data_IF_200071555242
#
_entry.id   IF_200071555242
#
_cell.length_a   1.000
_cell.length_b   1.000
_cell.length_c   1.000
_cell.angle_alpha   90.00
_cell.angle_beta   90.00
_cell.angle_gamma   90.00
#
_symmetry.space_group_name_H-M   'P 1'
#
loop_
_entity.id
_entity.type
_entity.pdbx_description
1 polymer ?
#
# COMPACT_ATOMS: atom_id res chain seq x y z
N UNK A 1 9.12 12.89 4.63
CA UNK A 1 8.99 13.38 3.52
C UNK A 1 8.38 14.79 3.41
N UNK A 2 7.88 15.37 2.70
CA UNK A 2 7.44 16.70 2.32
C UNK A 2 6.09 16.27 2.56
N UNK A 3 5.60 17.58 3.01
CA UNK A 3 3.76 17.30 3.80
C UNK A 3 3.24 17.15 2.64
N UNK A 4 2.04 16.92 2.51
CA UNK A 4 1.14 17.37 0.60
C UNK A 4 0.17 18.58 1.23
N UNK A 5 0.10 18.92 0.11
CA UNK A 5 -0.06 20.81 -0.16
C UNK A 5 -2.20 20.50 -0.09
N UNK A 6 -3.22 20.64 0.28
CA UNK A 6 -4.51 21.33 0.22
C UNK A 6 -4.75 21.53 -0.95
N UNK A 7 -5.83 21.07 -2.14
CA UNK A 7 -5.52 21.48 -3.03
C UNK A 7 -7.66 22.11 -3.16
N UNK A 8 -8.12 21.98 -1.86
CA UNK A 8 -9.32 22.43 -1.55
C UNK A 8 -9.14 23.57 -0.82
N UNK A 9 -10.61 24.16 -0.71
CA UNK A 9 -10.57 25.63 0.36
C UNK A 9 -11.90 25.34 1.01
N UNK A 10 -11.98 25.67 2.17
CA UNK A 10 -12.89 25.68 3.31
C UNK A 10 -14.43 26.25 2.42
N UNK A 11 -15.47 26.01 2.72
CA UNK A 11 -16.39 25.33 1.92
C UNK A 11 -16.53 24.72 0.80
N UNK A 12 -16.00 24.28 0.70
CA UNK A 12 -15.89 23.21 -0.69
C UNK A 12 -16.58 21.58 -0.40
N UNK A 13 -17.52 20.99 -1.44
CA UNK A 13 -17.68 19.80 -1.38
C UNK A 13 -17.05 18.94 -1.65
N UNK A 14 -16.67 18.04 -1.15
CA UNK A 14 -16.02 16.50 -1.18
C UNK A 14 -16.52 14.94 -1.29
N UNK A 15 -16.02 14.31 -2.34
CA UNK A 15 -16.59 13.09 -2.25
C UNK A 15 -15.58 12.30 -1.15
N UNK A 16 -16.46 10.98 -1.00
CA UNK A 16 -15.20 10.08 -0.64
C UNK A 16 -14.04 9.66 -1.95
N UNK A 17 -12.97 9.48 -1.42
CA UNK A 17 -11.78 9.13 -2.43
C UNK A 17 -11.72 10.66 -3.56
N UNK A 18 -12.13 11.02 -3.50
CA UNK A 18 -11.52 12.58 -3.86
C UNK A 18 -10.64 12.96 -3.09
N UNK A 19 -9.46 13.52 -4.49
CA UNK A 19 -8.06 13.72 -3.67
C UNK A 19 -8.40 15.31 -3.72
N UNK A 20 -7.80 15.24 -2.64
CA UNK A 20 -8.01 16.72 -1.19
C UNK A 20 -7.04 17.79 -1.19
N UNK A 21 -5.61 16.36 -0.95
CA UNK A 21 -4.04 17.45 -1.20
C UNK A 21 -3.15 16.72 -2.26
N UNK A 22 -2.47 17.54 -2.49
CA UNK A 22 -1.34 17.18 -3.36
C UNK A 22 0.16 16.54 -3.02
N UNK A 23 0.82 15.45 -4.14
CA UNK A 23 1.85 15.29 -2.89
C UNK A 23 3.04 16.56 -2.40
N UNK A 24 3.80 17.01 -1.59
CA UNK A 24 4.64 18.52 -1.65
C UNK A 24 6.44 18.06 -2.02
N UNK A 25 5.81 16.84 -2.33
CA UNK A 25 7.67 16.39 -3.23
C UNK A 25 7.96 14.56 -3.55
N UNK A 26 9.23 14.23 -3.43
CA UNK A 26 9.35 12.90 -4.15
C UNK A 26 8.92 11.65 -3.67
N UNK A 27 9.18 12.30 -1.92
CA UNK A 27 9.33 11.15 -1.10
C UNK A 27 7.79 12.01 -0.21
N UNK A 28 6.56 11.75 -0.69
CA UNK A 28 5.15 12.31 -0.30
C UNK A 28 4.10 11.49 -1.35
N UNK A 29 2.77 11.73 -0.66
CA UNK A 29 1.67 10.77 -1.36
C UNK A 29 0.59 12.04 -1.28
N UNK A 30 -0.03 12.25 -2.49
CA UNK A 30 -1.75 12.58 -2.23
C UNK A 30 -2.79 12.49 -1.48
N UNK A 31 -3.51 12.87 -0.90
CA UNK A 31 -4.30 12.68 0.04
C UNK A 31 -5.90 12.86 -0.44
N UNK A 32 -6.71 11.56 0.23
CA UNK A 32 -7.77 11.59 -0.38
C UNK A 32 -8.45 11.63 1.16
N UNK A 33 -10.07 11.82 0.49
CA UNK A 33 -10.97 12.11 1.48
C UNK A 33 -11.62 10.92 2.04
N UNK A 34 -11.45 10.62 3.39
CA UNK A 34 -12.50 9.18 3.68
C UNK A 34 -13.74 9.29 3.96
N UNK A 35 -14.31 10.42 3.55
CA UNK A 35 -15.32 10.82 3.56
C UNK A 35 -16.70 11.56 2.59
N UNK A 36 -17.62 11.93 1.84
CA UNK A 36 -18.33 12.82 1.55
C UNK A 36 -18.52 13.82 2.50
N UNK A 37 -19.05 15.46 1.82
CA UNK A 37 -19.16 16.23 3.06
C UNK A 37 -18.66 17.62 2.90
N UNK A 38 -18.77 18.71 3.70
CA UNK A 38 -17.99 20.07 3.35
C UNK A 38 -16.59 20.15 4.21
N UNK A 39 -15.16 20.43 3.32
CA UNK A 39 -14.90 21.21 4.32
C UNK A 39 -14.50 22.63 4.91
N UNK A 40 -14.61 22.61 6.35
CA UNK A 40 -14.87 23.34 7.54
C UNK A 40 -13.80 23.90 8.03
N UNK A 41 -12.47 23.49 7.20
CA UNK A 41 -11.14 24.11 8.49
C UNK A 41 -9.79 23.48 7.61
N UNK A 42 -9.34 24.65 7.60
CA UNK A 42 -7.92 23.72 6.99
C UNK A 42 -6.92 24.77 8.25
N UNK A 43 -6.35 24.14 9.29
CA UNK A 43 -5.47 24.24 9.98
C UNK A 43 -4.96 23.26 10.90
N UNK A 44 -4.18 24.08 11.82
CA UNK A 44 -2.88 23.17 12.53
C UNK A 44 -3.81 22.15 13.50
N UNK A 45 -3.74 20.68 13.45
CA UNK A 45 -3.94 19.98 14.60
C UNK A 45 -3.11 19.06 14.78
N UNK A 46 -3.60 18.53 16.27
CA UNK A 46 -2.63 17.08 16.73
C UNK A 46 -2.97 15.91 16.22
N UNK A 47 -2.01 15.00 15.47
CA UNK A 47 -1.88 13.51 14.82
C UNK A 47 -1.38 13.04 16.19
N UNK A 48 -1.37 11.65 15.36
CA UNK A 48 -1.04 10.42 16.53
C UNK A 48 0.23 10.63 17.38
N UNK A 49 1.15 11.21 16.51
CA UNK A 49 2.54 11.02 16.62
C UNK A 49 2.48 12.53 18.02
N UNK A 50 1.59 13.22 18.08
CA UNK A 50 2.02 14.13 19.09
C UNK A 50 1.94 15.62 17.83
N UNK A 51 2.50 15.63 16.90
CA UNK A 51 2.88 16.56 16.58
C UNK A 51 1.66 17.53 15.95
N UNK A 52 1.95 19.29 15.40
CA UNK A 52 0.79 19.73 15.02
C UNK A 52 1.07 19.90 13.52
N UNK A 53 0.30 18.97 12.84
CA UNK A 53 0.16 19.25 11.27
C UNK A 53 -1.29 19.88 10.44
N UNK A 54 -1.07 21.00 9.54
CA UNK A 54 -2.26 21.31 8.50
C UNK A 54 -2.72 20.01 8.43
N UNK A 55 -4.14 20.46 8.72
CA UNK A 55 -5.05 19.10 8.29
C UNK A 55 -6.30 20.26 7.79
N UNK A 56 -6.99 19.38 6.71
CA UNK A 56 -8.36 19.44 6.33
C UNK A 56 -9.16 18.37 7.22
N UNK A 57 -9.92 19.43 7.85
CA UNK A 57 -11.41 19.58 8.48
C UNK A 57 -12.64 19.05 8.14
N UNK A 58 -13.06 18.01 7.79
CA UNK A 58 -14.12 17.76 6.71
C UNK A 58 -15.23 17.45 8.00
N UNK A 59 -16.54 17.60 7.49
CA UNK A 59 -17.79 18.01 8.18
C UNK A 59 -18.28 16.74 7.32
N UNK A 60 -18.34 15.67 7.95
CA UNK A 60 -19.41 14.29 6.97
C UNK A 60 -20.63 14.95 6.97
N UNK A 61 -21.11 14.71 5.84
CA UNK A 61 -22.74 14.46 5.33
C UNK A 61 -23.51 13.19 5.70
N UNK A 62 -22.55 11.99 6.30
CA UNK A 62 -23.27 10.60 6.42
C UNK A 62 -23.72 10.05 5.15
N UNK A 63 -23.57 10.51 3.83
CA UNK A 63 -23.87 9.77 3.11
C UNK A 63 -22.79 8.86 2.34
N UNK A 64 -21.51 9.22 2.54
CA UNK A 64 -20.28 8.64 1.90
C UNK A 64 -20.45 8.36 0.01
N UNK A 65 -20.85 9.12 -0.08
CA UNK A 65 -21.05 9.56 -1.90
C UNK A 65 -19.67 9.46 -2.55
N UNK A 66 -19.48 8.71 -3.08
CA UNK A 66 -17.97 8.03 -3.77
C UNK A 66 -17.49 8.80 -4.64
N UNK A 67 -16.72 9.45 -5.53
CA UNK A 67 -16.26 9.84 -6.14
C UNK A 67 -16.15 8.76 -7.51
N UNK A 68 -16.12 9.43 -9.01
CA UNK A 68 -15.85 8.97 -10.18
C UNK A 68 -14.56 7.82 -9.96
N UNK A 69 -14.40 6.87 -10.22
CA UNK A 69 -12.70 6.17 -9.99
C UNK A 69 -12.52 6.03 -11.88
N UNK A 70 -11.39 5.71 -12.04
CA UNK A 70 -10.76 5.48 -13.49
C UNK A 70 -10.40 3.95 -13.43
N UNK A 71 -11.15 2.36 -13.69
CA UNK A 71 -10.20 1.53 -13.33
C UNK A 71 -9.27 1.51 -15.08
N UNK A 72 -8.44 0.44 -14.75
CA UNK A 72 -7.29 0.11 -15.75
C UNK A 72 -8.41 -1.70 -15.90
N UNK A 73 -8.72 -1.56 -17.02
CA UNK A 73 -9.10 -3.66 -17.47
C UNK A 73 -7.81 -4.15 -17.44
N UNK A 74 -6.87 -3.75 -18.56
CA UNK A 74 -5.60 -4.43 -18.14
C UNK A 74 -4.68 -3.49 -18.45
N UNK A 75 -3.92 -4.21 -16.88
CA UNK A 75 -2.70 -3.71 -16.31
C UNK A 75 -1.39 -4.41 -16.96
N UNK A 76 -1.52 -5.32 -18.23
CA UNK A 76 -0.22 -5.85 -18.75
C UNK A 76 -0.24 -5.03 -19.88
N UNK A 77 -1.06 -3.97 -20.23
CA UNK A 77 -0.88 -2.84 -21.45
C UNK A 77 -0.21 -1.69 -20.99
N UNK A 78 -0.07 -1.55 -19.46
CA UNK A 78 0.83 -0.46 -19.29
C UNK A 78 2.09 -0.64 -19.24
N UNK A 79 2.45 0.49 -19.68
CA UNK A 79 4.11 0.45 -19.38
C UNK A 79 4.52 1.20 -18.13
N UNK A 80 5.58 0.25 -17.53
CA UNK A 80 6.75 0.88 -16.57
C UNK A 80 6.37 1.62 -15.74
N UNK A 81 6.73 3.31 -16.12
CA UNK A 81 5.93 4.51 -15.82
C UNK A 81 4.55 5.00 -15.71
N UNK A 82 3.57 4.01 -16.19
CA UNK A 82 2.26 4.07 -15.89
C UNK A 82 1.34 3.49 -14.89
N UNK A 83 2.14 2.73 -14.54
CA UNK A 83 1.87 1.75 -13.38
C UNK A 83 2.51 2.18 -12.18
N UNK A 84 3.69 2.58 -12.18
CA UNK A 84 4.39 3.87 -10.60
C UNK A 84 3.39 5.01 -11.27
N UNK A 85 3.16 5.72 -12.07
CA UNK A 85 2.15 7.12 -11.48
C UNK A 85 0.94 6.47 -11.22
N UNK A 86 0.33 5.72 -11.45
CA UNK A 86 -1.32 5.10 -11.17
C UNK A 86 -0.58 4.62 -9.57
N UNK A 87 -0.20 3.99 -9.14
CA UNK A 87 0.21 3.35 -7.88
C UNK A 87 0.43 4.86 -7.19
N UNK A 88 1.39 6.01 -7.64
CA UNK A 88 1.75 7.15 -6.68
C UNK A 88 0.57 8.14 -6.58
N UNK A 89 -0.47 7.97 -8.17
CA UNK A 89 -1.85 8.64 -8.04
C UNK A 89 -3.41 8.20 -6.71
N UNK A 90 -2.80 6.87 -6.99
CA UNK A 90 -3.78 5.82 -6.05
C UNK A 90 -3.42 6.39 -4.42
N UNK A 91 -2.29 6.81 -3.71
CA UNK A 91 -1.54 7.42 -2.76
C UNK A 91 -0.84 6.55 -1.85
N UNK A 92 -1.18 4.99 -2.44
CA UNK A 92 -0.54 3.78 -2.01
C UNK A 92 0.47 4.27 -1.19
N UNK A 93 0.82 3.90 0.33
CA UNK A 93 1.98 3.94 1.25
C UNK A 93 1.80 2.55 1.68
N UNK A 94 3.14 2.64 2.72
CA UNK A 94 3.09 1.41 3.77
C UNK A 94 1.85 1.59 4.92
N UNK A 95 1.83 0.80 5.04
CA UNK A 95 0.56 0.89 6.21
C UNK A 95 0.92 0.17 7.57
N UNK A 96 2.34 -0.78 7.60
CA UNK A 96 2.66 -1.53 8.49
C UNK A 96 3.58 -0.35 9.57
N UNK A 97 4.07 1.06 9.49
CA UNK A 97 5.06 1.35 9.91
C UNK A 97 5.16 2.79 9.58
N UNK A 98 6.08 3.41 8.74
CA UNK A 98 6.64 4.62 8.09
C UNK A 98 5.27 5.04 7.30
N UNK A 99 4.71 4.75 6.65
CA UNK A 99 3.94 5.30 5.57
C UNK A 99 4.86 5.38 4.45
N UNK A 100 5.65 4.86 4.44
CA UNK A 100 6.35 5.30 3.13
C UNK A 100 5.68 4.89 1.71
N UNK A 101 6.05 6.00 0.60
CA UNK A 101 5.41 5.78 -0.39
C UNK A 101 5.94 4.71 -1.46
N UNK A 102 4.90 3.85 -2.20
CA UNK A 102 5.25 2.71 -2.85
C UNK A 102 5.68 3.02 -4.29
N UNK A 103 5.11 4.30 -4.73
CA UNK A 103 5.49 4.70 -5.69
C UNK A 103 7.58 4.92 -5.91
N UNK A 104 8.01 5.15 -4.71
CA UNK A 104 9.50 5.72 -4.32
C UNK A 104 10.61 3.90 -4.33
N UNK A 105 9.51 3.37 -3.57
CA UNK A 105 10.37 2.21 -3.44
C UNK A 105 10.56 1.36 -4.72
N UNK A 106 9.21 1.45 -5.58
CA UNK A 106 9.02 0.69 -6.57
C UNK A 106 10.34 1.35 -7.83
N UNK A 107 10.21 2.76 -7.46
CA UNK A 107 11.88 3.59 -8.42
C UNK A 107 12.74 2.92 -7.89
N UNK A 108 13.58 1.87 -7.94
CA UNK A 108 14.98 1.91 -7.78
C UNK A 108 16.02 2.48 -8.71
N UNK A 109 17.14 2.77 -8.23
CA UNK A 109 18.38 3.73 -9.66
C UNK A 109 18.22 1.99 -10.43
N UNK A 110 18.32 0.98 -9.96
CA UNK A 110 18.84 0.12 -10.65
C UNK A 110 18.06 -1.11 -10.67
N UNK A 111 17.21 -1.08 -11.62
CA UNK A 111 15.65 -2.22 -11.20
C UNK A 111 16.16 -3.46 -11.87
N UNK A 112 17.05 -3.17 -12.76
CA UNK A 112 17.82 -4.78 -13.64
C UNK A 112 18.57 -5.26 -12.75
N UNK A 113 19.28 -4.99 -11.59
CA UNK A 113 19.29 -5.66 -10.44
C UNK A 113 18.57 -5.87 -9.43
N UNK A 114 17.45 -6.13 -9.41
CA UNK A 114 16.40 -6.62 -8.39
C UNK A 114 16.08 -7.64 -8.36
N UNK A 115 16.51 -9.10 -7.68
CA UNK A 115 16.15 -10.31 -8.20
C UNK A 115 14.79 -10.56 -7.28
N UNK A 116 14.66 -9.92 -6.36
CA UNK A 116 13.35 -10.05 -5.50
C UNK A 116 12.45 -9.21 -4.92
N UNK A 117 11.40 -9.27 -4.93
CA UNK A 117 10.41 -8.73 -4.40
C UNK A 117 9.39 -9.21 -3.10
N UNK A 118 9.68 -8.84 -2.03
CA UNK A 118 9.40 -9.51 -0.96
C UNK A 118 7.90 -9.13 -0.48
N UNK A 119 7.15 -9.59 -0.40
CA UNK A 119 5.77 -9.30 0.54
C UNK A 119 5.85 -10.19 1.37
N UNK A 120 5.86 -8.67 2.79
CA UNK A 120 6.45 -9.22 3.92
C UNK A 120 4.59 -9.47 4.02
N UNK A 121 4.51 -11.07 4.95
CA UNK A 121 3.44 -11.34 5.28
C UNK A 121 3.30 -11.88 6.93
N UNK A 122 4.59 -11.54 7.57
CA UNK A 122 5.39 -12.01 8.99
C UNK A 122 4.84 -11.03 9.78
N UNK A 123 3.91 -11.26 10.15
CA UNK A 123 2.68 -10.11 11.24
C UNK A 123 3.12 -11.47 13.06
N UNK A 124 4.34 -11.03 13.21
CA UNK A 124 4.97 -11.37 14.65
C UNK A 124 4.69 -9.96 15.90
N UNK A 125 4.10 -9.04 15.65
CA UNK A 125 3.65 -8.53 16.66
C UNK A 125 2.39 -9.09 17.42
N UNK A 126 2.47 -9.05 18.72
CA UNK A 126 1.60 -9.78 19.48
C UNK A 126 0.54 -8.73 19.34
N UNK A 127 -0.75 -10.38 19.02
CA UNK A 127 -2.44 -9.52 19.11
C UNK A 127 -2.55 -8.77 17.58
N UNK A 128 -2.43 -8.84 16.80
CA UNK A 128 -2.02 -8.59 15.46
C UNK A 128 -2.21 -9.61 14.86
N UNK A 129 -3.98 -9.71 13.63
CA UNK A 129 -3.98 -10.49 12.99
C UNK A 129 -4.62 -10.20 11.47
N UNK A 130 -4.58 -8.08 11.46
CA UNK A 130 -5.00 -7.31 10.28
C UNK A 130 -4.35 -8.26 8.84
N UNK A 131 -3.06 -9.05 9.20
CA UNK A 131 -2.15 -9.54 7.64
C UNK A 131 -3.11 -10.85 7.32
N UNK A 132 -2.83 -11.29 8.49
CA UNK A 132 -3.59 -12.95 8.37
C UNK A 132 -4.71 -12.77 7.91
N UNK A 133 -5.78 -12.14 8.40
CA UNK A 133 -6.92 -11.72 7.89
C UNK A 133 -6.89 -11.40 6.51
N UNK A 134 -6.38 -10.87 6.38
CA UNK A 134 -5.80 -10.23 4.34
C UNK A 134 -6.17 -11.30 3.71
N UNK A 135 -4.86 -11.94 4.10
CA UNK A 135 -3.96 -13.71 3.60
C UNK A 135 -5.18 -14.93 3.50
N UNK A 136 -6.27 -14.68 4.11
CA UNK A 136 -7.26 -15.75 4.55
C UNK A 136 -8.41 -15.13 3.77
N UNK A 137 -9.35 -13.87 3.87
CA UNK A 137 -10.29 -13.13 3.38
C UNK A 137 -10.04 -13.14 1.78
N UNK A 138 -8.62 -12.04 1.47
CA UNK A 138 -8.85 -11.38 0.10
C UNK A 138 -7.56 -11.73 -1.04
N UNK A 139 -6.84 -13.24 -0.93
CA UNK A 139 -5.24 -13.78 -0.93
C UNK A 139 -5.53 -13.23 -2.54
N UNK A 140 -6.47 -13.51 -3.34
CA UNK A 140 -6.67 -13.24 -4.81
C UNK A 140 -5.83 -11.66 -5.05
N UNK A 141 -6.20 -10.91 -3.96
CA UNK A 141 -5.63 -9.53 -4.00
C UNK A 141 -4.08 -9.30 -3.90
N UNK A 142 -3.76 -9.93 -3.24
CA UNK A 142 -2.25 -10.56 -2.72
C UNK A 142 -1.79 -10.58 -3.62
N UNK A 143 -1.75 -11.75 -4.51
CA UNK A 143 -1.29 -12.55 -5.91
C UNK A 143 -1.45 -11.21 -6.71
N UNK A 144 -2.55 -10.30 -7.29
CA UNK A 144 -2.84 -9.18 -8.11
C UNK A 144 -1.86 -8.79 -7.80
N UNK A 145 -1.62 -7.95 -6.38
CA UNK A 145 -0.76 -7.00 -6.44
C UNK A 145 0.74 -7.26 -6.85
N UNK A 146 1.17 -8.57 -6.21
CA UNK A 146 2.50 -9.06 -6.56
C UNK A 146 2.96 -9.24 -8.27
N UNK A 147 1.72 -9.59 -9.05
CA UNK A 147 1.94 -9.87 -10.56
C UNK A 147 1.99 -8.33 -11.07
N UNK A 148 1.53 -7.63 -10.31
CA UNK A 148 1.70 -5.69 -11.17
C UNK A 148 2.85 -5.39 -10.57
N UNK A 149 3.62 -5.74 -9.09
CA UNK A 149 4.81 -5.02 -9.04
C UNK A 149 5.72 -6.33 -9.90
N UNK A 150 5.63 -6.94 -10.26
CA UNK A 150 6.61 -7.96 -11.10
C UNK A 150 6.63 -7.80 -12.53
N UNK A 151 5.65 -6.84 -12.68
CA UNK A 151 5.81 -6.11 -14.19
C UNK A 151 6.75 -5.50 -14.31
N UNK A 152 7.10 -4.85 -13.58
CA UNK A 152 7.77 -3.12 -12.77
C UNK A 152 9.51 -4.11 -13.24
N UNK A 153 10.29 -5.45 -12.75
CA UNK A 153 11.04 -5.96 -12.83
C UNK A 153 11.17 -7.24 -13.90
N UNK A 154 11.96 -7.06 -14.60
CA UNK A 154 11.70 -8.33 -16.10
C UNK A 154 12.30 -9.82 -15.24
N UNK A 155 13.38 -9.47 -13.93
CA UNK A 155 14.20 -10.89 -13.52
C UNK A 155 13.48 -11.02 -12.21
N UNK A 156 12.87 -10.39 -11.76
CA UNK A 156 12.57 -10.85 -10.17
C UNK A 156 12.06 -11.90 -9.77
N UNK A 157 11.81 -12.58 -8.88
CA UNK A 157 10.67 -13.60 -8.10
C UNK A 157 9.84 -12.85 -6.55
N UNK A 158 9.01 -13.15 -7.32
CA UNK A 158 8.01 -12.41 -5.86
C UNK A 158 7.91 -13.68 -4.56
N UNK A 159 8.31 -13.28 -3.56
CA UNK A 159 8.16 -14.26 -2.51
C UNK A 159 7.28 -13.52 -1.24
N UNK A 160 6.50 -14.28 -0.85
CA UNK A 160 5.24 -14.00 0.00
C UNK A 160 6.11 -14.90 1.50
N UNK A 161 6.96 -13.96 2.24
CA UNK A 161 6.98 -14.35 3.59
C UNK A 161 5.87 -14.91 4.85
N UNK A 162 6.10 -15.92 5.40
CA UNK A 162 4.42 -16.14 5.74
C UNK A 162 5.15 -16.87 7.00
N UNK A 163 4.66 -16.48 8.88
CA UNK A 163 5.16 -17.44 9.08
C UNK A 163 4.52 -18.62 9.93
N UNK A 164 5.22 -19.41 10.07
CA UNK A 164 4.76 -20.80 10.18
C UNK A 164 3.53 -21.27 10.93
N UNK A 165 3.46 -20.26 11.78
CA UNK A 165 2.37 -20.40 13.03
C UNK A 165 0.77 -19.75 12.07
N UNK A 166 0.65 -19.74 10.72
CA UNK A 166 -0.38 -19.72 9.60
C UNK A 166 -0.46 -20.85 8.68
N UNK A 167 -0.65 -21.47 9.24
CA UNK A 167 -0.77 -22.67 8.05
C UNK A 167 -1.29 -23.20 7.26
N UNK A 168 -2.73 -22.51 7.52
CA UNK A 168 -3.47 -22.13 5.95
C UNK A 168 -3.48 -21.43 5.47
N UNK A 169 -3.36 -20.25 5.66
CA UNK A 169 -3.06 -18.71 4.97
C UNK A 169 -1.61 -19.61 3.59
N UNK A 170 -0.25 -20.09 4.19
CA UNK A 170 0.32 -20.71 3.84
C UNK A 170 0.05 -21.57 2.49
N UNK A 171 -0.99 -22.38 2.88
CA UNK A 171 -1.39 -24.01 2.08
C UNK A 171 -2.55 -22.84 1.00
N UNK A 172 -3.32 -21.49 1.37
CA UNK A 172 -3.95 -20.82 0.39
C UNK A 172 -3.20 -19.73 -0.73
N UNK A 173 -2.16 -19.52 -0.49
CA UNK A 173 -0.95 -18.43 -0.82
C UNK A 173 -0.65 -19.46 -2.17
N UNK A 174 0.16 -20.63 -1.48
CA UNK A 174 0.78 -21.84 -2.57
C UNK A 174 -0.33 -22.19 -3.32
N UNK A 175 -1.59 -22.25 -3.08
CA UNK A 175 -2.36 -22.86 -4.15
C UNK A 175 -2.67 -22.04 -5.38
N UNK A 176 -2.86 -20.91 -4.98
CA UNK A 176 -3.22 -19.34 -5.22
C UNK A 176 -2.21 -19.03 -6.64
N UNK A 177 -0.90 -19.48 -6.07
CA UNK A 177 -0.11 -18.99 -7.08
C UNK A 177 0.98 -20.57 -7.41
N UNK A 178 0.52 -21.75 -7.16
CA UNK A 178 0.81 -22.96 -8.19
C UNK A 178 1.70 -23.03 -9.60
N UNK A 179 0.41 -22.08 -10.76
CA UNK A 179 0.55 -21.92 -11.88
C UNK A 179 1.80 -20.50 -12.56
N UNK A 180 2.10 -19.77 -11.05
CA UNK A 180 3.21 -18.76 -11.24
C UNK A 180 4.17 -19.34 -10.99
N UNK A 181 5.39 -19.07 -11.97
CA UNK A 181 7.27 -20.00 -12.31
C UNK A 181 7.20 -18.61 -11.60
N UNK A 182 6.82 -17.18 -11.20
CA UNK A 182 7.93 -16.03 -10.52
C UNK A 182 7.65 -16.10 -9.01
N UNK A 183 6.75 -16.65 -8.73
CA UNK A 183 6.21 -15.92 -7.60
C UNK A 183 6.16 -17.82 -6.22
N UNK A 184 6.62 -17.48 -5.13
CA UNK A 184 6.82 -18.90 -4.28
C UNK A 184 6.17 -17.96 -2.49
N UNK A 185 5.86 -19.00 -1.59
CA UNK A 185 5.72 -18.94 -0.53
C UNK A 185 7.04 -19.61 0.16
N UNK A 186 7.43 -18.33 0.90
CA UNK A 186 8.58 -18.94 1.78
C UNK A 186 8.05 -19.46 3.58
N UNK A 187 8.16 -19.88 4.19
CA UNK A 187 8.04 -20.35 5.20
C UNK A 187 9.06 -19.90 6.52
N UNK A 188 8.40 -18.77 7.26
CA UNK A 188 9.45 -17.93 8.00
C UNK A 188 9.43 -18.68 9.61
N UNK A 189 10.29 -19.42 10.48
CA UNK A 189 10.03 -19.24 12.20
C UNK A 189 9.15 -18.02 12.68
N UNK A 190 8.38 -18.42 13.18
CA UNK A 190 7.43 -17.78 13.91
C UNK A 190 8.32 -17.14 15.37
N UNK A 191 8.55 -15.71 15.20
CA UNK A 191 9.63 -14.98 16.44
C UNK A 191 9.07 -13.49 16.64
N UNK A 192 9.68 -12.96 17.40
CA UNK A 192 9.83 -11.88 17.11
C UNK A 192 11.35 -11.14 17.13
N UNK A 193 11.50 -10.33 15.99
CA UNK A 193 10.81 -9.09 15.50
C UNK A 193 10.64 -9.61 13.51
N UNK A 194 10.20 -10.74 13.38
CA UNK A 194 10.29 -11.65 12.15
C UNK A 194 10.09 -10.62 11.19
N UNK A 195 9.55 -9.68 10.97
CA UNK A 195 8.63 -8.95 9.88
C UNK A 195 9.42 -7.80 9.71
N UNK A 196 10.30 -7.56 10.90
CA UNK A 196 11.25 -6.37 10.59
C UNK A 196 12.20 -6.70 9.52
N UNK A 197 12.26 -5.77 8.34
CA UNK A 197 12.83 -5.63 7.10
C UNK A 197 14.45 -6.26 7.45
N UNK A 198 15.13 -5.82 8.11
CA UNK A 198 16.37 -6.61 8.64
C UNK A 198 16.32 -8.03 8.90
N UNK A 199 15.51 -8.60 9.57
CA UNK A 199 14.83 -9.72 9.79
C UNK A 199 14.76 -10.73 8.19
N UNK A 200 13.95 -9.90 7.73
CA UNK A 200 13.48 -10.81 6.14
C UNK A 200 14.77 -10.84 5.23
N UNK A 201 15.22 -9.69 5.11
CA UNK A 201 16.37 -10.35 4.21
C UNK A 201 17.57 -11.11 4.42
N UNK A 202 16.94 -12.05 5.50
CA UNK A 202 18.49 -13.10 5.77
C UNK A 202 17.08 -14.51 5.09
N UNK A 203 16.09 -14.46 4.53
CA UNK A 203 15.38 -15.37 3.66
C UNK A 203 15.87 -16.09 2.79
#
# INVERSE_FOLDING_TARGET
GAPATPIVAVGDSVKKGQKIAEAGGFVSSPIYSSVSGTVKKIEPRRVAVGDMVNSIVIESDDQFTECEYSPVDDVTSLSREKIIDRIKEAGVVGMGGAGFPTHVKLSPKEPEKIEYIIANCAECEPYLTADYRRMIENPEDLVAGMKIILQLFDHAKGVFGVENNKPDAIAKLKELIKDEPRMEVCELLTKYPQGGELSLIHI
#
